data_IF_455699927145
#
_entry.id   IF_455699927145
#
_cell.length_a   1.000
_cell.length_b   1.000
_cell.length_c   1.000
_cell.angle_alpha   90.00
_cell.angle_beta   90.00
_cell.angle_gamma   90.00
#
_symmetry.space_group_name_H-M   'P 1'
#
loop_
_entity.id
_entity.type
_entity.pdbx_description
1 polymer ?
#
# COMPACT_ATOMS: atom_id res chain seq x y z
N UNK A 1 -30.80 -4.57 -9.89
CA UNK A 1 -31.28 -3.20 -10.54
C UNK A 1 -30.78 -3.37 -11.69
N UNK A 2 -31.60 -2.91 -12.52
CA UNK A 2 -30.80 -2.01 -13.71
C UNK A 2 -29.87 -0.65 -13.70
N UNK A 3 -28.96 -1.40 -14.34
CA UNK A 3 -27.42 0.03 -13.97
C UNK A 3 -27.68 0.59 -15.88
N UNK A 4 -27.73 2.11 -15.26
CA UNK A 4 -27.91 2.99 -16.38
C UNK A 4 -26.13 3.43 -16.81
N UNK A 5 -25.57 3.35 -17.47
CA UNK A 5 -24.22 4.30 -17.94
C UNK A 5 -24.70 5.94 -18.10
N UNK A 6 -24.54 6.39 -16.74
CA UNK A 6 -24.60 7.94 -16.64
C UNK A 6 -22.87 8.66 -16.89
N UNK A 7 -22.65 9.69 -17.98
CA UNK A 7 -21.57 10.27 -18.13
C UNK A 7 -21.82 11.90 -17.28
N UNK A 8 -21.28 12.06 -16.70
CA UNK A 8 -21.14 13.44 -16.01
C UNK A 8 -19.83 14.36 -16.20
N UNK A 9 -19.84 15.11 -16.90
CA UNK A 9 -18.27 16.28 -16.99
C UNK A 9 -18.36 16.65 -15.34
N UNK A 10 -17.60 15.77 -14.47
CA UNK A 10 -16.79 16.54 -13.09
C UNK A 10 -16.15 17.99 -13.44
N UNK A 11 -15.18 17.95 -14.21
CA UNK A 11 -14.49 19.61 -15.12
C UNK A 11 -13.99 19.08 -16.36
N UNK A 12 -13.07 20.29 -16.48
CA UNK A 12 -12.75 20.60 -17.92
C UNK A 12 -11.35 20.99 -17.14
N UNK A 13 -10.41 20.63 -18.21
CA UNK A 13 -8.94 20.71 -17.93
C UNK A 13 -8.83 21.66 -19.51
N UNK A 14 -8.24 22.88 -19.36
CA UNK A 14 -7.67 23.56 -20.37
C UNK A 14 -5.98 23.58 -20.75
N UNK A 15 -5.23 22.82 -21.03
CA UNK A 15 -4.17 23.54 -21.54
C UNK A 15 -3.19 24.31 -22.28
N UNK A 16 -2.97 25.09 -22.04
CA UNK A 16 -2.12 26.39 -22.48
C UNK A 16 -1.33 26.67 -22.68
N UNK A 17 -0.36 27.47 -23.32
CA UNK A 17 0.71 28.28 -23.62
C UNK A 17 0.89 29.66 -22.52
N UNK A 18 -0.10 29.79 -22.09
CA UNK A 18 -0.29 30.62 -21.26
C UNK A 18 0.06 30.25 -20.16
N UNK A 19 0.82 31.02 -19.13
CA UNK A 19 1.31 30.74 -17.51
C UNK A 19 -0.24 31.06 -17.04
N UNK A 20 -0.16 30.25 -15.60
CA UNK A 20 -1.42 30.15 -14.97
C UNK A 20 -1.30 32.11 -13.95
N UNK A 21 -2.70 32.02 -13.65
CA UNK A 21 -2.81 33.25 -12.75
C UNK A 21 -4.26 32.92 -11.69
N UNK A 22 -3.73 33.13 -10.71
CA UNK A 22 -2.43 33.20 -10.50
C UNK A 22 -1.47 32.16 -10.27
N UNK A 23 0.17 32.71 -10.79
CA UNK A 23 1.19 31.62 -11.25
C UNK A 23 1.65 31.14 -9.52
N UNK A 24 1.16 29.81 -9.14
CA UNK A 24 1.96 29.27 -8.00
C UNK A 24 3.33 27.91 -7.70
N UNK A 25 3.82 28.58 -9.10
CA UNK A 25 4.91 27.65 -9.59
C UNK A 25 6.02 28.31 -8.54
N UNK A 26 6.43 29.33 -7.91
CA UNK A 26 7.45 29.53 -6.69
C UNK A 26 7.33 28.73 -5.68
N UNK A 27 5.95 28.82 -5.40
CA UNK A 27 5.26 27.99 -4.17
C UNK A 27 5.49 26.31 -3.97
N UNK A 28 5.78 26.00 -5.08
CA UNK A 28 6.52 24.34 -5.08
C UNK A 28 7.99 24.41 -5.05
N UNK A 29 9.11 25.63 -5.26
CA UNK A 29 10.39 25.40 -4.95
C UNK A 29 10.62 25.51 -3.43
N UNK A 30 9.64 26.28 -2.75
CA UNK A 30 9.92 26.38 -1.31
C UNK A 30 9.30 25.25 -0.12
N UNK A 31 10.22 24.64 0.34
CA UNK A 31 9.57 23.84 1.31
C UNK A 31 9.26 24.68 2.35
N UNK A 32 8.25 23.39 2.77
CA UNK A 32 6.76 23.68 3.66
C UNK A 32 6.83 23.32 4.50
N UNK A 33 6.95 23.40 6.20
CA UNK A 33 6.48 22.80 6.93
C UNK A 33 5.23 23.40 7.70
N UNK A 34 4.51 21.83 7.97
CA UNK A 34 3.44 21.79 8.95
C UNK A 34 3.59 21.85 10.01
N UNK A 35 3.45 22.60 11.20
CA UNK A 35 4.12 22.47 12.57
C UNK A 35 2.71 21.96 12.67
N UNK A 36 1.68 21.84 12.78
CA UNK A 36 0.57 21.36 13.14
C UNK A 36 0.48 19.58 13.12
N UNK A 37 0.89 19.31 12.13
CA UNK A 37 1.13 17.69 11.52
C UNK A 37 2.52 17.08 12.26
N UNK A 38 3.78 18.17 12.39
CA UNK A 38 4.98 17.96 13.50
C UNK A 38 4.41 17.80 14.68
N UNK A 39 3.44 18.62 15.12
CA UNK A 39 2.98 18.78 16.63
C UNK A 39 2.34 17.67 17.17
N UNK A 40 1.44 16.56 16.60
CA UNK A 40 0.74 15.99 16.43
C UNK A 40 1.18 14.36 16.23
N UNK A 41 2.65 14.29 15.07
CA UNK A 41 3.43 13.18 15.42
C UNK A 41 4.74 13.02 16.01
N UNK A 42 5.07 14.20 16.59
CA UNK A 42 5.84 14.40 17.89
C UNK A 42 5.81 13.20 18.96
N UNK A 43 4.65 13.16 19.15
CA UNK A 43 4.98 11.70 20.23
C UNK A 43 4.70 10.56 19.59
N UNK A 44 4.65 10.46 18.63
CA UNK A 44 4.44 8.99 18.21
C UNK A 44 5.97 8.52 18.24
N UNK A 45 7.21 9.50 17.78
CA UNK A 45 8.45 9.01 17.62
C UNK A 45 8.62 8.06 18.37
N UNK A 46 8.26 8.31 19.79
CA UNK A 46 8.75 7.21 20.73
C UNK A 46 8.41 5.95 20.06
N UNK A 47 7.77 5.66 19.25
CA UNK A 47 7.16 3.90 18.58
C UNK A 47 7.83 3.27 17.63
N UNK A 48 8.75 4.80 16.96
CA UNK A 48 9.70 4.06 16.23
C UNK A 48 10.88 3.31 15.99
N UNK A 49 11.80 3.29 17.58
CA UNK A 49 12.70 2.11 18.07
C UNK A 49 11.89 0.86 18.53
N UNK A 50 10.76 0.86 18.86
CA UNK A 50 9.91 -0.70 19.17
C UNK A 50 10.15 -1.79 17.97
N UNK A 51 9.92 -3.12 18.52
CA UNK A 51 9.50 -3.86 18.06
C UNK A 51 8.38 -3.94 17.15
N UNK A 52 8.07 -4.74 15.75
CA UNK A 52 6.83 -4.46 15.04
C UNK A 52 5.68 -5.65 16.02
N UNK A 53 4.74 -5.04 16.20
CA UNK A 53 3.53 -5.74 16.94
C UNK A 53 3.27 -6.93 15.49
N UNK A 54 3.37 -6.61 14.28
CA UNK A 54 2.80 -7.47 13.83
C UNK A 54 3.99 -7.40 12.25
N UNK A 55 4.14 -8.41 11.72
CA UNK A 55 4.75 -8.74 10.42
C UNK A 55 4.40 -9.30 9.38
N UNK A 56 4.14 -9.00 8.13
CA UNK A 56 3.52 -9.22 7.20
C UNK A 56 4.47 -9.22 6.15
N UNK A 57 4.48 -10.50 4.76
CA UNK A 57 5.61 -11.00 3.70
C UNK A 57 4.61 -10.93 2.83
N UNK A 58 4.79 -10.39 1.50
CA UNK A 58 4.11 -10.49 0.27
C UNK A 58 5.07 -11.43 -0.43
N UNK A 59 4.35 -12.57 -1.32
CA UNK A 59 4.85 -13.51 -1.87
C UNK A 59 3.36 -13.44 -3.08
N UNK A 60 3.85 -14.26 -4.34
CA UNK A 60 2.55 -14.68 -5.18
C UNK A 60 2.70 -16.14 -5.40
N UNK A 61 1.55 -16.86 -5.73
CA UNK A 61 1.00 -18.33 -6.02
C UNK A 61 0.94 -18.72 -7.44
N UNK A 62 1.81 -19.16 -8.45
CA UNK A 62 0.85 -19.51 -9.53
C UNK A 62 0.75 -20.76 -9.51
N UNK A 63 -0.78 -21.19 -10.25
CA UNK A 63 -1.10 -22.53 -10.54
C UNK A 63 -1.56 -22.28 -12.35
N UNK A 64 -1.01 -23.37 -12.64
CA UNK A 64 -1.85 -23.98 -14.23
C UNK A 64 -1.50 -22.62 -15.18
N UNK A 65 -0.57 -21.83 -14.81
CA UNK A 65 -0.47 -20.74 -15.75
C UNK A 65 0.47 -21.27 -16.84
N UNK A 66 -0.16 -20.63 -18.13
CA UNK A 66 0.77 -21.12 -19.35
C UNK A 66 2.41 -21.02 -19.39
N UNK A 67 3.16 -21.89 -20.01
CA UNK A 67 4.94 -21.59 -19.47
C UNK A 67 5.06 -20.78 -20.47
N UNK A 68 4.17 -20.29 -21.37
CA UNK A 68 4.95 -19.10 -22.19
C UNK A 68 4.83 -17.51 -21.34
N UNK A 69 3.66 -18.09 -20.91
CA UNK A 69 3.97 -16.37 -19.79
C UNK A 69 4.20 -16.74 -18.61
N UNK A 70 4.39 -17.61 -17.85
CA UNK A 70 5.67 -18.07 -16.76
C UNK A 70 6.79 -17.65 -17.24
N UNK A 71 7.27 -17.77 -18.43
CA UNK A 71 8.55 -17.36 -19.02
C UNK A 71 8.15 -15.51 -18.97
N UNK A 72 7.46 -15.06 -19.76
CA UNK A 72 7.22 -13.73 -20.21
C UNK A 72 7.33 -12.75 -18.50
N UNK A 73 6.92 -13.69 -17.57
CA UNK A 73 6.85 -12.99 -16.11
C UNK A 73 8.45 -12.72 -15.40
N UNK A 74 8.75 -14.15 -15.84
CA UNK A 74 10.58 -14.11 -15.18
C UNK A 74 11.15 -13.22 -15.74
N UNK A 75 11.19 -13.21 -17.42
CA UNK A 75 11.47 -11.79 -17.61
C UNK A 75 11.38 -10.61 -17.51
N UNK A 76 10.59 -9.78 -17.30
CA UNK A 76 10.32 -8.75 -16.83
C UNK A 76 10.93 -8.04 -15.47
N UNK A 77 10.81 -9.27 -14.16
CA UNK A 77 11.67 -9.34 -13.10
C UNK A 77 12.93 -9.07 -13.31
N UNK A 78 13.71 -8.42 -14.76
CA UNK A 78 14.93 -8.39 -15.14
C UNK A 78 14.91 -7.19 -15.07
N UNK A 79 14.03 -5.97 -15.47
CA UNK A 79 14.15 -4.62 -15.59
C UNK A 79 13.14 -4.00 -14.13
N UNK A 80 14.06 -3.50 -13.82
CA UNK A 80 13.82 -2.93 -11.95
C UNK A 80 13.08 -0.49 -12.92
N UNK A 81 12.42 -0.87 -13.03
CA UNK A 81 11.25 0.37 -12.85
C UNK A 81 12.24 1.61 -12.22
N UNK A 82 12.87 3.00 -13.54
CA UNK A 82 13.23 3.94 -12.59
C UNK A 82 12.13 4.82 -11.37
N UNK A 83 11.12 4.67 -11.84
CA UNK A 83 9.99 5.54 -10.86
C UNK A 83 9.17 4.35 -10.59
N UNK A 84 8.58 4.58 -9.30
CA UNK A 84 7.48 3.62 -8.51
C UNK A 84 6.58 3.34 -9.11
N UNK A 85 5.85 3.92 -9.75
CA UNK A 85 4.78 3.72 -10.58
C UNK A 85 4.33 2.61 -12.15
N UNK A 86 5.96 3.02 -12.72
CA UNK A 86 5.95 2.77 -13.98
C UNK A 86 6.39 0.92 -14.08
N UNK A 87 5.26 -0.22 -14.00
CA UNK A 87 6.18 -1.19 -14.41
C UNK A 87 5.02 -1.62 -15.74
N UNK A 88 5.70 -2.72 -16.36
CA UNK A 88 5.37 -3.23 -17.45
C UNK A 88 4.03 -3.80 -17.51
N UNK A 89 2.96 -3.57 -15.77
CA UNK A 89 1.85 -4.04 -15.16
C UNK A 89 0.84 -4.21 -16.66
N UNK A 90 0.82 -3.67 -17.49
CA UNK A 90 -1.03 -3.92 -18.45
C UNK A 90 -0.80 -5.19 -19.48
N UNK A 91 0.38 -5.36 -19.81
CA UNK A 91 0.60 -6.59 -20.71
C UNK A 91 0.48 -7.87 -19.84
N UNK A 92 1.23 -7.92 -18.23
CA UNK A 92 1.14 -8.97 -17.69
C UNK A 92 0.11 -9.75 -17.19
N UNK A 93 -0.89 -8.48 -16.54
CA UNK A 93 -2.69 -8.40 -16.24
C UNK A 93 -3.44 -9.24 -16.98
N UNK A 94 -2.99 -8.81 -18.27
CA UNK A 94 -3.65 -9.47 -19.41
C UNK A 94 -3.72 -10.88 -19.83
N UNK A 95 -2.13 -11.34 -18.85
CA UNK A 95 -2.05 -12.47 -19.31
C UNK A 95 -2.23 -13.74 -18.49
N UNK A 96 -2.87 -13.38 -16.98
CA UNK A 96 -3.24 -14.10 -16.16
C UNK A 96 -4.19 -13.50 -15.69
N UNK A 97 -5.15 -14.30 -14.65
CA UNK A 97 -6.44 -14.34 -14.22
C UNK A 97 -6.11 -14.40 -12.67
N UNK A 98 -7.48 -14.01 -11.93
CA UNK A 98 -7.60 -14.71 -10.47
C UNK A 98 -7.79 -16.27 -10.27
N UNK A 99 -7.87 -16.99 -11.33
CA UNK A 99 -8.09 -18.42 -11.16
C UNK A 99 -6.38 -18.84 -11.21
N UNK A 100 -5.43 -18.73 -11.53
CA UNK A 100 -4.13 -18.69 -11.84
C UNK A 100 -3.20 -18.48 -11.25
N UNK A 101 -3.41 -17.07 -10.52
CA UNK A 101 -2.60 -16.08 -9.96
C UNK A 101 -3.09 -15.96 -8.21
N UNK A 102 -2.55 -16.07 -7.11
CA UNK A 102 -3.08 -15.94 -5.90
C UNK A 102 -1.88 -14.74 -5.51
N UNK A 103 -2.18 -13.28 -5.11
CA UNK A 103 -1.35 -12.47 -4.65
C UNK A 103 -1.21 -12.55 -2.55
N UNK A 104 -0.44 -12.80 -2.10
CA UNK A 104 -0.63 -13.16 -0.72
C UNK A 104 0.01 -11.82 0.46
N UNK A 105 -0.61 -11.62 0.33
CA UNK A 105 -0.25 -11.00 2.31
C UNK A 105 -0.15 -12.29 3.19
N UNK A 106 0.98 -12.73 3.59
CA UNK A 106 1.60 -13.61 4.93
C UNK A 106 1.66 -13.14 5.85
N UNK A 107 1.06 -13.22 7.52
CA UNK A 107 1.24 -13.07 8.58
C UNK A 107 2.41 -13.91 9.10
N UNK A 108 3.86 -13.54 9.38
CA UNK A 108 4.96 -14.47 9.76
C UNK A 108 5.05 -14.63 11.03
N UNK A 109 3.85 -14.58 11.69
CA UNK A 109 3.71 -14.96 13.46
C UNK A 109 2.86 -16.00 13.04
N UNK A 110 2.02 -16.42 12.71
CA UNK A 110 0.80 -17.03 12.61
C UNK A 110 1.19 -17.68 11.33
N UNK A 111 1.55 -17.52 10.29
CA UNK A 111 1.52 -18.16 9.14
C UNK A 111 0.07 -18.05 8.10
N UNK A 112 -0.91 -17.65 8.91
CA UNK A 112 -1.98 -17.01 8.29
C UNK A 112 -1.54 -16.13 7.03
N UNK A 113 -3.10 -16.62 5.91
CA UNK A 113 -2.78 -15.81 4.67
C UNK A 113 -4.06 -15.12 4.11
N UNK A 114 -3.97 -13.64 3.86
CA UNK A 114 -5.15 -13.07 3.59
C UNK A 114 -6.00 -12.98 4.18
N UNK A 115 -7.73 -13.63 3.61
CA UNK A 115 -8.34 -13.92 4.62
C UNK A 115 -8.41 -14.65 5.89
N UNK A 116 -7.15 -15.52 6.08
CA UNK A 116 -7.31 -16.24 7.52
C UNK A 116 -6.09 -15.35 8.46
N UNK A 117 -6.02 -13.77 8.15
CA UNK A 117 -5.60 -13.05 9.02
C UNK A 117 -6.44 -12.93 9.58
N UNK A 118 -6.30 -12.89 11.12
CA UNK A 118 -8.01 -12.52 12.02
C UNK A 118 -6.92 -11.18 13.26
N UNK A 119 -6.91 -10.35 12.41
CA UNK A 119 -6.36 -9.10 13.86
C UNK A 119 -7.54 -8.47 14.39
N UNK A 120 -7.17 -7.88 15.22
CA UNK A 120 -8.23 -6.79 16.16
C UNK A 120 -6.96 -6.32 17.11
N UNK A 121 -8.25 -4.66 17.01
CA UNK A 121 -7.16 -3.77 17.57
C UNK A 121 -8.52 -3.01 18.24
N UNK A 122 -8.19 -1.69 19.49
CA UNK A 122 -8.87 -1.46 20.03
C UNK A 122 -8.36 0.12 19.63
N UNK A 123 -9.96 1.10 19.69
CA UNK A 123 -9.74 2.51 19.35
C UNK A 123 -8.68 2.99 20.22
N UNK A 124 -7.39 3.34 19.73
CA UNK A 124 -6.74 4.16 20.60
C UNK A 124 -5.10 3.85 20.26
N UNK A 125 -5.10 2.11 20.16
CA UNK A 125 -4.03 1.30 19.31
C UNK A 125 -2.95 2.34 18.81
N UNK A 126 -2.02 2.27 18.77
CA UNK A 126 -0.65 2.88 18.12
C UNK A 126 -0.23 1.23 17.73
N UNK A 127 -0.24 0.91 16.12
CA UNK A 127 -0.20 -0.25 16.08
C UNK A 127 1.08 -0.36 15.09
N UNK A 128 2.50 -0.85 15.64
CA UNK A 128 3.90 -0.55 14.39
C UNK A 128 3.74 -1.92 13.17
N UNK A 129 3.21 -1.81 12.38
CA UNK A 129 3.26 -3.06 11.37
C UNK A 129 4.73 -3.06 10.66
N UNK A 130 5.24 -4.15 10.16
CA UNK A 130 5.97 -4.48 9.31
C UNK A 130 5.79 -5.09 8.03
N UNK A 131 5.99 -4.69 7.03
CA UNK A 131 5.80 -5.17 5.89
C UNK A 131 6.96 -5.77 4.68
N UNK A 132 7.35 -6.87 4.61
CA UNK A 132 8.57 -7.09 3.57
C UNK A 132 7.98 -7.36 1.90
N UNK A 133 8.49 -6.98 1.40
CA UNK A 133 8.35 -7.48 -0.33
C UNK A 133 9.41 -8.35 -0.70
N UNK A 134 9.27 -9.83 -0.50
CA UNK A 134 10.30 -10.81 -0.99
C UNK A 134 10.27 -10.46 -2.11
N UNK A 135 12.26 -10.59 -2.35
CA UNK A 135 12.83 -10.40 -3.89
C UNK A 135 12.78 -11.50 -4.63
N UNK A 136 12.48 -12.62 -3.79
CA UNK A 136 12.51 -14.00 -4.14
C UNK A 136 11.07 -14.26 -4.40
N UNK A 137 10.07 -13.77 -4.47
CA UNK A 137 9.08 -14.31 -5.03
C UNK A 137 8.86 -14.80 -6.58
N UNK A 138 8.05 -15.23 -7.05
CA UNK A 138 8.03 -16.02 -8.49
C UNK A 138 8.00 -14.75 -9.31
N UNK A 139 6.87 -13.47 -8.59
CA UNK A 139 7.31 -12.29 -9.82
C UNK A 139 7.17 -11.18 -8.81
N UNK A 140 8.63 -10.44 -8.43
CA UNK A 140 8.67 -9.33 -7.33
C UNK A 140 8.09 -8.26 -7.90
N UNK A 141 7.39 -7.19 -7.33
CA UNK A 141 6.82 -5.91 -8.17
C UNK A 141 6.33 -5.19 -6.96
N UNK A 142 6.39 -3.62 -7.09
CA UNK A 142 6.00 -2.85 -6.02
C UNK A 142 4.64 -3.16 -5.54
N UNK A 143 4.41 -2.97 -4.38
CA UNK A 143 3.04 -3.09 -3.62
C UNK A 143 2.66 -1.70 -3.53
N UNK A 144 1.65 -0.44 -3.89
CA UNK A 144 1.30 -0.01 -2.61
C UNK A 144 0.30 -0.67 -1.97
N UNK A 145 0.32 -0.59 -0.34
CA UNK A 145 -0.18 -1.51 0.56
C UNK A 145 -1.21 -0.23 0.97
N UNK A 146 -2.47 -0.42 1.01
CA UNK A 146 -3.83 0.58 1.43
C UNK A 146 -4.19 0.17 2.60
N UNK A 147 -4.60 1.24 3.81
CA UNK A 147 -5.09 0.53 5.11
C UNK A 147 -6.71 1.35 5.16
N UNK A 148 -7.82 0.97 5.39
CA UNK A 148 -9.13 1.43 5.13
C UNK A 148 -9.36 2.36 6.55
N UNK A 149 -9.80 2.84 6.64
CA UNK A 149 -10.52 3.85 8.16
C UNK A 149 -9.50 3.93 8.53
N UNK A 150 -8.13 4.27 8.45
CA UNK A 150 -6.92 4.36 9.58
C UNK A 150 -5.93 5.07 8.73
N UNK A 151 -5.06 5.87 9.53
CA UNK A 151 -4.22 6.78 9.13
C UNK A 151 -2.71 6.35 9.61
N UNK A 152 -1.77 6.18 8.80
CA UNK A 152 -0.44 5.84 8.95
C UNK A 152 0.51 6.74 8.91
N UNK A 153 1.61 6.81 9.61
CA UNK A 153 3.29 7.03 8.95
C UNK A 153 3.97 6.02 8.64
N UNK A 154 4.42 6.09 7.50
CA UNK A 154 5.65 5.57 6.95
C UNK A 154 6.86 5.76 8.32
N UNK A 155 7.04 5.00 9.02
CA UNK A 155 8.52 5.32 9.82
C UNK A 155 9.34 5.29 9.50
N UNK A 156 9.58 3.92 8.76
CA UNK A 156 10.92 3.64 8.11
C UNK A 156 10.63 2.56 6.88
N UNK A 157 11.53 3.17 5.64
CA UNK A 157 12.31 1.83 4.79
C UNK A 157 13.40 1.50 4.97
N UNK A 158 13.88 -0.10 4.86
CA UNK A 158 15.10 -0.61 5.01
C UNK A 158 15.83 -0.31 5.80
N UNK A 159 15.11 0.06 7.45
CA UNK A 159 15.60 0.42 8.41
C UNK A 159 16.44 2.09 8.44
N UNK A 160 15.99 2.43 7.69
CA UNK A 160 16.07 3.77 7.30
C UNK A 160 14.95 5.14 7.36
N UNK A 161 14.82 5.73 8.78
CA UNK A 161 14.04 6.46 9.55
C UNK A 161 13.60 7.57 8.54
N UNK A 162 12.13 7.61 8.36
CA UNK A 162 11.80 8.73 7.25
C UNK A 162 11.71 9.80 8.19
N UNK A 163 12.82 10.86 7.68
CA UNK A 163 12.83 12.24 7.90
C UNK A 163 11.53 13.35 7.65
N UNK A 164 10.56 12.94 6.76
CA UNK A 164 9.50 13.73 5.84
C UNK A 164 8.28 12.80 6.56
N UNK A 165 7.96 12.90 7.59
CA UNK A 165 6.87 12.07 8.28
C UNK A 165 5.47 12.99 8.27
N UNK A 166 4.41 12.27 7.12
CA UNK A 166 3.32 12.82 6.51
C UNK A 166 2.30 11.45 6.66
N UNK A 167 0.67 12.17 7.50
CA UNK A 167 -0.49 10.98 7.19
C UNK A 167 -0.82 10.30 5.89
N UNK A 168 -0.89 9.34 5.89
CA UNK A 168 -1.09 8.56 4.64
C UNK A 168 -1.96 7.23 4.83
N UNK A 169 -2.67 7.16 3.68
CA UNK A 169 -3.58 5.55 3.76
C UNK A 169 -2.93 4.79 3.00
N UNK A 170 -1.83 4.96 2.10
CA UNK A 170 -1.28 4.49 1.51
C UNK A 170 -0.49 4.51 1.02
N UNK A 171 0.96 3.57 0.96
CA UNK A 171 2.35 3.73 0.75
C UNK A 171 3.13 2.82 -0.39
N UNK A 172 3.99 3.03 -1.42
CA UNK A 172 4.48 2.08 -2.21
C UNK A 172 5.42 1.03 -1.43
N UNK A 173 5.38 -0.07 -1.64
CA UNK A 173 6.28 -0.54 -1.06
C UNK A 173 7.29 -1.80 -1.69
N UNK A 174 8.42 -1.10 -1.92
CA UNK A 174 9.54 -1.92 -3.20
C UNK A 174 9.81 -2.91 -2.99
N UNK A 175 9.81 -3.56 -4.64
CA UNK A 175 10.94 -4.63 -4.19
C UNK A 175 11.90 -5.19 -3.23
N UNK A 176 12.02 -5.88 -2.74
CA UNK A 176 13.49 -6.10 -1.67
C UNK A 176 13.33 -5.11 -0.37
N UNK A 177 12.49 -4.19 0.10
CA UNK A 177 12.48 -3.18 0.59
C UNK A 177 11.38 -4.24 1.79
N UNK A 178 11.61 -3.56 3.06
CA UNK A 178 11.48 -3.83 4.02
C UNK A 178 10.44 -2.27 4.67
N UNK A 179 8.89 -2.10 4.91
CA UNK A 179 8.85 -0.49 5.29
C UNK A 179 7.89 -0.92 6.61
N UNK A 180 8.26 -0.34 7.63
CA UNK A 180 7.43 0.06 8.82
C UNK A 180 6.29 1.15 8.74
N UNK A 181 5.19 0.47 9.00
CA UNK A 181 4.28 1.67 9.04
C UNK A 181 3.70 1.80 10.95
N UNK A 182 3.68 2.79 10.95
CA UNK A 182 3.09 3.34 12.41
C UNK A 182 1.41 3.59 12.27
N UNK A 183 0.39 2.70 12.43
CA UNK A 183 -0.93 3.17 12.19
C UNK A 183 -1.64 3.39 13.47
N UNK A 184 -2.29 4.59 13.36
CA UNK A 184 -2.96 4.67 14.48
C UNK A 184 -4.89 4.35 14.01
N UNK A 185 -5.14 3.36 15.19
CA UNK A 185 -6.44 2.46 14.71
C UNK A 185 -7.23 3.88 15.86
N UNK A 186 -7.84 4.77 14.81
CA UNK A 186 -8.57 5.20 15.08
C UNK A 186 -10.58 5.39 14.89
N UNK A 187 -10.39 4.96 14.06
CA UNK A 187 -12.07 4.34 13.38
C UNK A 187 -12.49 3.25 13.36
N UNK A 188 -13.34 3.08 14.43
CA UNK A 188 -13.96 1.70 14.92
C UNK A 188 -14.66 1.43 13.77
N UNK A 189 -15.03 -0.77 13.66
CA UNK A 189 -15.27 -1.10 12.72
C UNK A 189 -14.81 -2.06 12.12
N UNK A 190 -14.90 -2.61 10.91
CA UNK A 190 -14.42 -3.52 10.19
C UNK A 190 -13.89 -3.71 8.84
N UNK A 191 -12.10 -3.18 8.69
CA UNK A 191 -11.71 -2.69 7.74
C UNK A 191 -10.60 -3.56 7.02
N UNK A 192 -10.44 -2.98 5.64
CA UNK A 192 -9.82 -3.87 4.75
C UNK A 192 -8.17 -3.45 4.68
N UNK A 193 -7.09 -4.31 4.87
CA UNK A 193 -5.69 -3.93 4.37
C UNK A 193 -5.66 -4.84 3.29
N UNK A 194 -4.72 -4.15 2.09
CA UNK A 194 -4.71 -4.55 0.96
C UNK A 194 -4.09 -3.77 -0.11
N UNK A 195 -3.15 -4.72 -0.94
CA UNK A 195 -2.16 -4.03 -2.31
C UNK A 195 -3.62 -3.53 -3.18
N UNK A 196 -3.07 -1.85 -3.24
CA UNK A 196 -4.14 -0.99 -4.17
C UNK A 196 -3.71 -1.40 -5.46
N UNK A 197 -3.20 -2.26 -6.21
CA UNK A 197 -3.14 -3.08 -7.50
C UNK A 197 -4.27 -3.59 -7.26
N UNK A 198 -5.55 -2.97 -8.68
CA UNK A 198 -6.60 -3.52 -8.82
C UNK A 198 -6.71 -5.06 -9.13
N UNK A 199 -5.72 -5.61 -9.36
CA UNK A 199 -5.72 -7.25 -10.09
C UNK A 199 -5.48 -7.88 -8.69
N UNK A 200 -4.26 -7.32 -8.08
CA UNK A 200 -3.86 -8.34 -7.10
C UNK A 200 -5.02 -8.36 -6.05
N UNK A 201 -5.51 -7.47 -5.68
CA UNK A 201 -6.72 -6.94 -4.66
C UNK A 201 -7.34 -8.11 -5.02
N UNK A 202 -7.98 -8.35 -6.34
CA UNK A 202 -8.90 -9.26 -7.36
C UNK A 202 -8.06 -10.86 -7.06
N UNK A 203 -7.00 -10.80 -7.09
CA UNK A 203 -6.49 -12.01 -7.17
C UNK A 203 -5.89 -12.45 -5.89
N UNK A 204 -6.61 -11.70 -4.73
CA UNK A 204 -6.90 -11.85 -3.11
C UNK A 204 -5.86 -11.51 -2.10
N UNK A 205 -5.24 -10.64 -2.52
CA UNK A 205 -3.66 -9.34 -1.93
C UNK A 205 -4.85 -8.54 -0.56
N UNK A 206 -5.57 -9.27 0.12
CA UNK A 206 -6.23 -8.79 1.11
C UNK A 206 -6.70 -9.23 2.41
N UNK A 207 -6.79 -8.75 3.25
CA UNK A 207 -7.69 -9.12 4.35
C UNK A 207 -8.56 -8.39 5.23
N UNK A 208 -9.47 -8.67 6.20
CA UNK A 208 -9.78 -7.78 6.98
C UNK A 208 -9.70 -7.83 8.37
N UNK A 209 -9.72 -6.70 8.78
CA UNK A 209 -9.27 -6.60 10.74
C UNK A 209 -10.88 -5.56 11.50
N UNK A 210 -10.55 -6.13 12.56
CA UNK A 210 -11.39 -5.55 13.29
C UNK A 210 -10.82 -4.20 14.66
N UNK A 211 -11.29 -2.93 14.31
CA UNK A 211 -11.00 -2.06 15.37
C UNK A 211 -12.14 -2.00 16.50
N UNK A 212 -12.64 -2.61 17.35
CA UNK A 212 -13.35 -2.41 18.32
C UNK A 212 -13.46 -0.94 18.78
N UNK A 213 -14.43 -0.40 19.49
CA UNK A 213 -14.76 0.93 20.06
C UNK A 213 -14.60 0.57 21.72
N UNK A 214 -14.08 1.05 22.52
CA UNK A 214 -14.05 0.83 23.79
C UNK A 214 -15.65 0.89 24.41
N UNK A 215 -15.54 -0.23 25.09
CA UNK A 215 -16.89 -0.65 25.58
C UNK A 215 -16.92 0.47 26.38
N UNK A 216 -17.95 1.16 26.83
CA UNK A 216 -17.85 2.03 28.16
C UNK A 216 -17.77 2.03 29.86
#
# INVERSE_FOLDING_TARGET
>A
GEFYPHVDTLSLVTVSDQNADPEVSMAFETLREHSDVVREVRPLREHFGREPDHELVTTVRVQNLHQSIVLSMESDTLYAAPMEWNDAMPMMNWLSTADEVTWILEDVTTGAQNDEIDWSFQVGDIVKMRIHNKPDSFHPMNHPIHIHGQRFLVASIDGVENQNLVWKDTAILPVGSTMDVLVEMSNPGEWMMHCHIAEHLHAGMMFSFTVNDQAP
#
